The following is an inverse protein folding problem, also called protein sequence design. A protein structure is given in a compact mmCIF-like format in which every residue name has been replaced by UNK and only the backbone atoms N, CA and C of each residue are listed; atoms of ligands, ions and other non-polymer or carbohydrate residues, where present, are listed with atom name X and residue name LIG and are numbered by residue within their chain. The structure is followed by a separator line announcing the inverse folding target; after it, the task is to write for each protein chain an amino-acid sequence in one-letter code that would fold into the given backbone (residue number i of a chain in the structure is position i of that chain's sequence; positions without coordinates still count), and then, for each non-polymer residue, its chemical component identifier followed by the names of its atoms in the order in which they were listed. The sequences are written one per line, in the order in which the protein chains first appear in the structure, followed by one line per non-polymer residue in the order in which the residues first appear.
data_IF_393398542656
#
_entry.id   IF_393398542656
#
_cell.length_a   1.000
_cell.length_b   1.000
_cell.length_c   1.000
_cell.angle_alpha   90.00
_cell.angle_beta   90.00
_cell.angle_gamma   90.00
#
_symmetry.space_group_name_H-M   'P 1'
#
loop_
_entity.id
_entity.type
_entity.pdbx_description
1 polymer ?
#
# COMPACT_ATOMS: atom_id res chain seq x y z
N UNK A 1 -18.37 10.73 -2.29
CA UNK A 1 -17.09 10.16 -2.77
C UNK A 1 -16.77 10.26 -4.22
N UNK A 2 -17.53 10.49 -5.47
CA UNK A 2 -17.46 10.47 -6.99
C UNK A 2 -16.12 11.76 -6.79
N UNK A 3 -16.54 12.62 -6.05
CA UNK A 3 -15.49 14.52 -6.06
C UNK A 3 -14.34 13.59 -5.26
N UNK A 4 -14.11 13.23 -4.34
CA UNK A 4 -13.13 13.15 -3.45
C UNK A 4 -12.01 11.57 -4.26
N UNK A 5 -12.23 10.92 -5.09
CA UNK A 5 -12.02 10.34 -5.73
C UNK A 5 -11.24 10.50 -6.90
N UNK A 6 -12.28 11.79 -7.80
CA UNK A 6 -11.28 12.30 -8.76
C UNK A 6 -10.54 13.27 -8.54
N UNK A 7 -10.77 13.98 -7.06
CA UNK A 7 -10.00 14.73 -6.26
C UNK A 7 -8.52 14.10 -6.32
N UNK A 8 -8.29 13.22 -5.50
CA UNK A 8 -7.34 12.53 -5.55
C UNK A 8 -6.43 12.18 -6.75
N UNK A 9 -7.19 11.35 -7.98
CA UNK A 9 -6.48 10.89 -9.35
C UNK A 9 -6.03 12.52 -9.86
N UNK A 10 -6.38 13.73 -9.64
CA UNK A 10 -5.88 14.78 -10.26
C UNK A 10 -4.81 14.98 -9.61
N UNK A 11 -4.67 15.02 -8.22
CA UNK A 11 -3.35 15.40 -7.61
C UNK A 11 -2.51 14.59 -7.80
N UNK A 12 -2.12 13.20 -7.88
CA UNK A 12 -1.73 12.26 -8.49
C UNK A 12 -1.14 12.61 -9.65
N UNK A 13 -1.83 12.74 -10.74
CA UNK A 13 -1.72 13.33 -12.11
C UNK A 13 -0.80 14.53 -12.30
N UNK A 14 -1.14 15.27 -11.67
CA UNK A 14 -0.41 16.74 -11.60
C UNK A 14 1.07 16.82 -10.91
N UNK A 15 0.64 16.30 -9.92
CA UNK A 15 2.05 15.83 -8.60
C UNK A 15 2.76 15.00 -9.01
N UNK A 16 2.73 14.08 -10.22
CA UNK A 16 3.36 13.24 -10.21
C UNK A 16 4.80 13.29 -9.88
N UNK A 17 5.63 14.31 -10.46
CA UNK A 17 6.81 14.48 -10.74
C UNK A 17 7.54 15.31 -9.08
N UNK A 18 6.82 15.76 -7.88
CA UNK A 18 6.95 16.05 -6.64
C UNK A 18 6.45 14.88 -5.72
N UNK A 19 5.91 14.13 -6.43
CA UNK A 19 5.20 13.34 -5.40
C UNK A 19 6.29 12.41 -4.11
N UNK A 20 7.59 12.32 -4.17
CA UNK A 20 8.25 11.65 -3.87
C UNK A 20 8.87 12.86 -2.55
N UNK A 21 9.12 14.17 -2.90
CA UNK A 21 10.01 14.87 -2.15
C UNK A 21 8.63 15.39 -1.47
N UNK A 22 7.45 15.08 -1.36
CA UNK A 22 6.29 15.30 -0.74
C UNK A 22 5.73 14.26 0.66
N UNK A 23 5.72 13.48 -0.17
CA UNK A 23 5.48 12.10 0.83
C UNK A 23 7.38 12.21 2.21
N UNK A 24 8.49 12.44 1.55
CA UNK A 24 9.28 12.23 2.59
C UNK A 24 9.56 13.33 3.27
N UNK A 25 8.70 14.33 3.38
CA UNK A 25 8.37 15.09 4.71
C UNK A 25 7.54 14.78 5.95
N UNK A 26 6.65 13.80 5.42
CA UNK A 26 5.78 13.00 6.28
C UNK A 26 6.45 12.00 6.76
N UNK A 27 6.24 10.38 5.85
CA UNK A 27 7.07 9.43 6.51
C UNK A 27 8.33 9.31 4.79
N UNK A 28 9.54 9.31 5.27
CA UNK A 28 10.08 8.62 4.10
C UNK A 28 10.55 7.17 3.75
N UNK A 29 10.47 6.59 2.59
CA UNK A 29 10.74 5.13 3.13
C UNK A 29 11.67 4.46 3.07
N UNK A 30 13.18 5.24 3.98
CA UNK A 30 13.84 4.70 4.52
C UNK A 30 13.48 4.27 5.84
N UNK A 31 12.21 5.01 6.47
CA UNK A 31 11.68 4.43 8.00
C UNK A 31 11.09 3.82 8.21
N UNK A 32 9.78 3.23 6.66
CA UNK A 32 9.12 1.88 6.97
C UNK A 32 9.37 1.09 6.47
N UNK A 33 10.09 0.91 4.87
CA UNK A 33 10.39 0.23 4.07
C UNK A 33 11.13 -1.12 4.59
N UNK A 34 12.39 -1.18 5.54
CA UNK A 34 13.22 -2.27 6.02
C UNK A 34 12.25 -3.10 6.75
N UNK A 35 11.32 -1.84 8.09
CA UNK A 35 10.76 -2.70 8.74
C UNK A 35 9.12 -3.40 8.20
N UNK A 36 8.36 -2.75 7.65
CA UNK A 36 7.77 -3.67 6.51
C UNK A 36 8.41 -4.71 5.68
N UNK A 37 9.53 -4.79 5.18
CA UNK A 37 10.02 -6.02 4.22
C UNK A 37 10.21 -7.17 5.76
N UNK A 38 10.85 -6.81 6.68
CA UNK A 38 11.41 -7.98 7.76
C UNK A 38 9.87 -8.26 8.18
N UNK A 39 8.75 -7.50 8.07
CA UNK A 39 8.15 -8.36 8.50
C UNK A 39 6.78 -9.11 7.86
N UNK A 40 7.34 -8.86 6.44
CA UNK A 40 6.70 -9.73 4.99
C UNK A 40 7.55 -11.12 5.34
N UNK A 41 9.04 -11.22 5.18
CA UNK A 41 9.82 -12.26 5.75
C UNK A 41 9.93 -13.02 6.47
N UNK A 42 9.39 -12.55 7.97
CA UNK A 42 9.42 -13.40 8.99
C UNK A 42 7.82 -14.24 8.29
N UNK A 43 6.65 -13.64 8.11
CA UNK A 43 5.56 -14.41 7.35
C UNK A 43 5.70 -15.30 6.29
N UNK A 44 6.58 -14.96 5.79
CA UNK A 44 6.90 -16.11 4.55
C UNK A 44 8.37 -17.30 4.75
N UNK A 45 7.86 -17.15 6.30
CA UNK A 45 9.04 -18.11 6.65
C UNK A 45 8.20 -19.95 6.53
N UNK A 46 9.38 -20.34 6.01
CA UNK A 46 8.85 -22.00 5.38
C UNK A 46 7.78 -21.99 4.62
N UNK A 47 7.55 -20.90 4.22
CA UNK A 47 6.54 -21.02 3.11
C UNK A 47 6.81 -21.05 1.82
N UNK A 48 6.39 -21.47 0.62
CA UNK A 48 6.69 -21.10 -0.72
C UNK A 48 6.13 -19.81 -1.36
N UNK A 49 7.52 -19.53 -2.37
CA UNK A 49 7.02 -18.01 -2.74
C UNK A 49 6.20 -18.27 -3.52
N UNK A 50 4.78 -17.42 -3.39
CA UNK A 50 3.94 -17.41 -4.16
C UNK A 50 3.50 -15.63 -5.18
N UNK A 51 2.03 -15.28 -5.25
CA UNK A 51 2.13 -13.96 -5.83
C UNK A 51 1.74 -12.60 -4.85
N UNK A 52 2.30 -11.49 -5.34
CA UNK A 52 1.81 -10.34 -4.64
C UNK A 52 1.43 -9.63 -5.53
N UNK A 53 0.40 -8.92 -4.67
CA UNK A 53 -0.09 -7.07 -5.41
C UNK A 53 0.06 -6.12 -4.76
N UNK A 54 1.28 -5.26 -5.23
CA UNK A 54 1.24 -4.10 -4.52
C UNK A 54 0.26 -3.08 -5.43
N UNK A 55 -0.35 -2.38 -3.93
CA UNK A 55 -1.76 -1.39 -4.43
C UNK A 55 -0.82 0.23 -4.14
N UNK A 56 -0.90 1.25 -5.10
CA UNK A 56 -0.54 2.03 -4.99
C UNK A 56 1.35 2.44 -5.30
N UNK A 57 1.94 1.62 -5.95
CA UNK A 57 3.22 1.00 -5.52
C UNK A 57 4.18 2.95 -5.77
N UNK A 58 3.68 3.70 -5.76
CA UNK A 58 4.23 5.33 -5.91
C UNK A 58 5.57 4.97 -7.30
N UNK A 59 6.58 5.04 -6.85
CA UNK A 59 7.65 5.66 -7.90
C UNK A 59 8.34 4.35 -8.19
N UNK A 60 7.61 3.23 -7.38
CA UNK A 60 8.26 1.86 -6.99
C UNK A 60 9.42 1.28 -6.46
N UNK A 61 9.84 1.64 -5.24
CA UNK A 61 11.25 1.69 -4.62
C UNK A 61 10.74 0.12 -3.98
N UNK A 62 9.24 0.05 -3.20
CA UNK A 62 8.99 -1.22 -2.81
C UNK A 62 8.99 -2.45 -3.48
N UNK A 63 8.49 -2.09 -4.81
CA UNK A 63 9.30 -3.20 -6.09
C UNK A 63 10.22 -4.18 -5.88
N UNK A 64 11.17 -3.13 -5.90
CA UNK A 64 12.32 -3.77 -5.60
C UNK A 64 12.73 -4.95 -4.24
N UNK A 65 11.82 -4.60 -3.09
CA UNK A 65 12.29 -5.62 -1.98
C UNK A 65 11.03 -7.23 -2.10
N UNK A 66 9.97 -6.74 -2.76
CA UNK A 66 8.89 -7.61 -3.49
C UNK A 66 9.64 -8.28 -4.46
N UNK A 67 10.10 -8.20 -5.78
CA UNK A 67 10.86 -9.29 -6.77
C UNK A 67 11.69 -10.11 -6.35
N UNK A 68 12.44 -9.75 -5.51
CA UNK A 68 13.15 -11.44 -5.17
C UNK A 68 12.50 -12.30 -3.86
N UNK A 69 11.23 -11.85 -3.74
CA UNK A 69 10.61 -12.68 -2.63
C UNK A 69 9.68 -13.47 -2.98
N UNK A 70 9.26 -13.51 -4.59
CA UNK A 70 7.87 -13.71 -4.46
C UNK A 70 7.77 -14.36 -6.19
N UNK A 71 7.32 -15.50 -6.58
CA UNK A 71 7.18 -15.75 -7.89
C UNK A 71 6.68 -14.84 -9.19
N UNK A 72 5.50 -13.78 -9.02
CA UNK A 72 5.22 -12.61 -9.71
C UNK A 72 4.65 -11.62 -8.74
N UNK A 73 4.79 -10.32 -8.78
CA UNK A 73 4.50 -9.26 -8.55
C UNK A 73 3.44 -8.30 -9.50
N UNK A 74 2.57 -8.08 -8.84
CA UNK A 74 1.76 -6.90 -9.38
C UNK A 74 1.23 -5.67 -8.73
N UNK A 75 1.58 -4.36 -9.62
CA UNK A 75 1.78 -3.78 -9.11
C UNK A 75 0.08 -2.53 -9.86
N UNK A 76 -0.39 -2.44 -9.03
CA UNK A 76 -1.99 -1.72 -9.25
C UNK A 76 -2.18 -0.29 -8.46
N UNK A 77 -2.24 0.64 -9.71
CA UNK A 77 -2.13 2.16 -9.65
C UNK A 77 -3.52 2.40 -10.19
N UNK A 78 -4.57 3.52 -10.01
CA UNK A 78 -5.08 4.22 -10.90
C UNK A 78 -5.01 5.26 -11.69
N UNK A 79 -3.54 5.78 -11.29
CA UNK A 79 -2.83 6.81 -11.98
C UNK A 79 -1.85 6.26 -13.26
N UNK A 80 -1.57 6.36 -14.30
CA UNK A 80 -1.15 5.58 -15.47
C UNK A 80 0.26 6.76 -15.13
N UNK A 81 0.45 7.83 -14.87
CA UNK A 81 1.73 8.80 -14.48
C UNK A 81 2.41 7.94 -13.44
N UNK A 82 1.82 7.67 -12.30
CA UNK A 82 2.55 6.81 -11.41
C UNK A 82 3.35 5.74 -11.96
N UNK A 83 2.46 4.80 -12.23
CA UNK A 83 2.99 3.14 -13.00
C UNK A 83 3.91 3.98 -14.17
N UNK A 84 3.73 4.83 -15.31
CA UNK A 84 4.93 5.15 -16.16
C UNK A 84 6.15 4.83 -14.98
N UNK A 85 6.56 5.79 -13.81
CA UNK A 85 7.37 6.34 -12.65
C UNK A 85 7.75 4.69 -12.18
N UNK A 86 7.12 3.46 -12.00
CA UNK A 86 7.30 2.42 -11.37
C UNK A 86 8.19 1.91 -12.70
N UNK A 87 6.98 1.42 -13.65
CA UNK A 87 7.88 0.78 -14.55
C UNK A 87 9.31 1.16 -14.92
N UNK A 88 9.14 2.49 -15.03
CA UNK A 88 10.66 2.93 -15.67
C UNK A 88 12.00 2.43 -14.11
N UNK A 89 11.26 2.63 -12.77
CA UNK A 89 12.05 2.00 -12.23
C UNK A 89 12.66 0.51 -11.92
N UNK A 90 11.41 -0.08 -12.27
CA UNK A 90 11.59 -1.63 -12.11
C UNK A 90 12.55 -1.91 -13.59
N UNK A 91 12.54 -1.09 -14.58
CA UNK A 91 13.26 -1.45 -15.39
C UNK A 91 14.63 -1.27 -15.38
N UNK A 92 14.88 0.06 -14.56
CA UNK A 92 16.41 0.52 -14.41
C UNK A 92 16.66 -0.58 -13.32
N UNK A 93 16.37 -1.20 -12.69
CA UNK A 93 16.34 -2.49 -11.63
C UNK A 93 16.46 -4.05 -12.14
N UNK A 94 16.39 -3.75 -13.26
CA UNK A 94 15.99 -5.35 -13.79
C UNK A 94 15.65 -6.45 -13.34
N UNK A 95 14.12 -5.90 -12.58
CA UNK A 95 12.91 -6.12 -11.95
C UNK A 95 11.80 -7.00 -13.33
N UNK A 96 12.57 -8.38 -13.64
CA UNK A 96 12.14 -9.13 -14.61
C UNK A 96 10.89 -9.52 -14.30
N UNK A 97 10.12 -9.58 -12.81
CA UNK A 97 8.70 -10.33 -12.86
C UNK A 97 7.73 -9.50 -11.91
N UNK A 98 7.60 -8.35 -12.24
CA UNK A 98 7.05 -7.31 -11.78
C UNK A 98 5.86 -6.89 -13.33
N UNK A 99 4.42 -6.83 -13.07
CA UNK A 99 3.20 -6.60 -14.45
C UNK A 99 2.95 -5.70 -13.34
N UNK A 100 2.29 -4.60 -14.42
CA UNK A 100 1.80 -3.32 -14.02
C UNK A 100 0.03 -3.26 -14.43
N UNK A 101 -0.64 -2.62 -13.44
CA UNK A 101 -1.92 -3.11 -13.79
C UNK A 101 -2.79 -1.61 -13.59
N UNK A 102 -3.37 -0.75 -14.58
CA UNK A 102 -4.57 0.57 -14.68
C UNK A 102 -5.38 0.40 -13.99
N UNK A 103 -5.85 0.42 -12.68
CA UNK A 103 -7.33 0.54 -12.34
C UNK A 103 -7.55 0.71 -11.08
N UNK A 104 -8.16 0.13 -10.61
CA UNK A 104 -9.35 0.34 -9.22
C UNK A 104 -8.96 -1.32 -8.54
N UNK A 105 -9.45 -1.85 -6.95
CA UNK A 105 -9.14 -2.52 -6.43
C UNK A 105 -10.58 -3.42 -6.49
N UNK A 106 -11.70 -2.59 -7.29
CA UNK A 106 -12.99 -3.76 -8.29
C UNK A 106 -12.98 -4.16 -9.18
N UNK A 107 -11.51 -3.70 -9.69
CA UNK A 107 -11.53 -4.30 -11.15
C UNK A 107 -11.71 -6.26 -11.11
N UNK A 108 -12.02 -6.82 -11.08
CA UNK A 108 -13.38 -8.26 -11.17
C UNK A 108 -12.33 -8.95 -11.67
N UNK A 109 -10.80 -8.65 -12.55
CA UNK A 109 -9.87 -9.67 -13.22
C UNK A 109 -9.08 -9.97 -12.37
N UNK A 110 -9.10 -8.91 -10.91
CA UNK A 110 -8.06 -8.90 -9.73
C UNK A 110 -8.19 -10.67 -9.52
N UNK A 111 -9.30 -11.14 -9.31
CA UNK A 111 -9.41 -12.69 -8.44
C UNK A 111 -8.49 -13.66 -9.50
N UNK A 112 -8.33 -13.18 -10.81
CA UNK A 112 -7.07 -14.33 -11.78
C UNK A 112 -6.16 -14.41 -10.99
N UNK A 113 -5.60 -13.52 -10.44
CA UNK A 113 -4.14 -13.05 -10.31
C UNK A 113 -3.68 -14.30 -9.54
N UNK A 114 -4.44 -14.89 -8.62
CA UNK A 114 -3.90 -15.46 -7.77
C UNK A 114 -3.09 -15.35 -6.75
N UNK A 115 -3.14 -14.02 -5.91
CA UNK A 115 -2.14 -13.78 -4.81
C UNK A 115 -2.51 -13.69 -3.47
N UNK A 116 -1.18 -14.50 -3.15
CA UNK A 116 -1.13 -14.49 -1.69
C UNK A 116 -1.20 -13.23 -0.24
N UNK A 117 -0.66 -12.70 -1.58
CA UNK A 117 0.00 -11.49 -0.26
C UNK A 117 -0.70 -10.08 -0.99
N UNK A 118 -1.12 -9.58 -0.35
CA UNK A 118 -1.53 -7.83 -0.81
C UNK A 118 -0.68 -6.59 0.08
N UNK A 119 0.23 -5.76 -0.45
CA UNK A 119 0.96 -4.44 0.18
C UNK A 119 0.03 -3.73 -0.14
N UNK A 120 -0.39 -2.11 0.69
CA UNK A 120 -0.67 -1.31 0.99
C UNK A 120 0.23 -0.29 1.25
N UNK A 121 1.31 0.36 1.33
CA UNK A 121 2.09 1.30 1.42
C UNK A 121 1.74 3.08 1.08
N UNK A 122 1.46 3.51 2.61
CA UNK A 122 1.44 4.69 2.65
C UNK A 122 0.08 5.33 1.46
N UNK A 123 -0.72 4.79 1.25
CA UNK A 123 -2.12 4.56 0.59
C UNK A 123 -3.45 5.15 1.03
N UNK A 124 -3.74 4.43 2.23
CA UNK A 124 -5.15 4.58 2.55
C UNK A 124 -5.52 5.97 3.06
N UNK A 125 -4.85 6.85 3.45
CA UNK A 125 -5.17 8.93 3.47
C UNK A 125 -5.10 9.38 1.94
N UNK A 126 -5.14 8.69 1.19
CA UNK A 126 -5.32 9.11 -0.06
C UNK A 126 -6.42 8.93 -0.05
N UNK A 127 -7.21 7.35 -0.04
CA UNK A 127 -8.61 7.05 -0.72
C UNK A 127 -9.94 7.37 -0.19
N UNK A 128 -10.79 7.50 -0.76
CA UNK A 128 -12.32 8.33 0.16
C UNK A 128 -12.80 7.51 1.34
N UNK A 129 -12.98 5.90 0.60
CA UNK A 129 -13.17 4.87 1.45
C UNK A 129 -12.14 4.16 1.98
N UNK A 130 -11.43 4.32 2.69
CA UNK A 130 -10.30 3.33 3.39
C UNK A 130 -10.62 2.20 3.69
N UNK A 131 -11.98 1.92 4.42
CA UNK A 131 -12.58 0.61 4.68
C UNK A 131 -12.95 -0.03 3.59
N UNK A 132 -13.89 0.18 2.42
CA UNK A 132 -13.63 -0.53 1.43
C UNK A 132 -12.21 -1.06 1.10
N UNK A 133 -11.46 -0.72 0.53
CA UNK A 133 -9.74 -1.26 0.30
C UNK A 133 -10.15 -3.09 0.72
N UNK A 134 -10.33 -3.03 2.47
CA UNK A 134 -9.96 -4.21 2.71
C UNK A 134 -11.06 -5.36 2.97
N UNK A 135 -12.58 -4.80 2.34
CA UNK A 135 -13.47 -5.92 1.86
C UNK A 135 -13.11 -6.31 0.07
N UNK A 136 -12.08 -5.29 -0.37
CA UNK A 136 -12.00 -5.66 -2.13
C UNK A 136 -10.69 -6.62 -1.84
N UNK A 137 -9.61 -6.44 -0.80
CA UNK A 137 -8.83 -7.25 -1.12
C UNK A 137 -9.24 -8.38 -0.49
N UNK A 138 -10.35 -8.69 0.68
CA UNK A 138 -10.92 -9.66 0.94
C UNK A 138 -11.38 -10.95 0.18
N UNK A 139 -11.51 -9.97 -0.90
CA UNK A 139 -12.31 -11.15 -2.13
C UNK A 139 -11.10 -11.50 -2.85
N UNK A 140 -10.34 -11.07 -3.00
CA UNK A 140 -8.94 -11.54 -3.95
C UNK A 140 -7.98 -12.37 -2.99
N UNK A 141 -7.81 -12.26 -1.51
CA UNK A 141 -7.38 -13.70 -0.59
C UNK A 141 -8.10 -15.12 -0.55
N UNK A 142 -7.54 -15.82 -0.59
CA UNK A 142 -7.62 -16.92 -0.08
C UNK A 142 -7.40 -16.95 1.28
N UNK A 143 -7.60 -18.36 2.18
CA UNK A 143 -7.63 -18.69 3.25
C UNK A 143 -5.74 -18.33 3.58
N UNK A 144 -5.93 -18.06 4.77
CA UNK A 144 -4.06 -17.88 5.31
C UNK A 144 -3.50 -17.11 4.14
N UNK A 145 -4.33 -16.28 3.06
CA UNK A 145 -3.69 -14.76 2.11
C UNK A 145 -3.55 -13.64 3.71
N UNK A 146 -2.24 -12.87 3.00
CA UNK A 146 -1.69 -12.26 4.29
C UNK A 146 -1.82 -11.10 3.58
N UNK A 147 -2.37 -9.58 4.05
CA UNK A 147 -2.51 -8.23 3.71
C UNK A 147 -1.37 -7.47 4.76
N UNK A 148 -0.54 -6.94 4.06
CA UNK A 148 0.36 -5.85 5.29
C UNK A 148 -0.15 -4.20 4.60
N UNK A 149 -0.30 -3.68 5.97
CA UNK A 149 -0.59 -2.12 5.77
C UNK A 149 0.00 -1.30 6.41
N UNK A 150 0.91 0.00 5.34
CA UNK A 150 1.86 0.51 6.31
C UNK A 150 1.46 2.25 5.97
N UNK A 151 0.75 2.71 7.32
CA UNK A 151 0.18 3.67 7.19
C UNK A 151 0.02 4.74 8.37
N UNK A 152 -0.36 6.17 8.07
CA UNK A 152 -0.16 6.84 9.59
C UNK A 152 -0.94 6.57 10.32
N UNK A 153 -0.43 6.69 11.67
CA UNK A 153 -1.34 7.15 12.90
C UNK A 153 -1.91 7.98 12.56
N UNK A 154 -2.77 8.51 13.69
CA UNK A 154 -4.13 9.63 13.59
C UNK A 154 -3.01 10.83 13.77
N UNK A 155 -3.39 11.86 13.43
CA UNK A 155 -2.46 13.44 13.77
C UNK A 155 -3.19 14.46 13.01
N UNK A 156 -2.70 15.96 14.28
CA UNK A 156 -3.56 16.75 13.88
C UNK A 156 -2.68 17.76 13.08
N UNK A 157 -1.52 17.42 11.87
CA UNK A 157 -0.68 18.21 10.78
C UNK A 157 -2.12 18.75 9.71
N UNK A 158 -2.70 19.55 9.71
CA UNK A 158 -3.55 19.54 8.89
C UNK A 158 -2.83 20.48 7.62
N UNK A 159 -1.66 20.86 7.35
CA UNK A 159 -0.67 21.27 6.26
C UNK A 159 -0.46 20.21 4.54
N UNK A 160 -1.06 19.08 5.66
CA UNK A 160 -0.52 17.62 5.03
C UNK A 160 -2.00 17.36 3.50
N UNK A 161 -2.68 17.87 4.15
CA UNK A 161 -3.84 18.04 2.94
C UNK A 161 -3.56 18.99 2.04
N UNK A 162 -2.84 19.66 2.32
CA UNK A 162 -3.08 20.84 1.21
C UNK A 162 -1.57 20.65 0.19
N UNK A 163 -0.75 19.68 0.89
CA UNK A 163 0.77 19.69 0.90
C UNK A 163 0.95 18.62 -0.23
N UNK A 164 0.15 17.62 -0.03
CA UNK A 164 0.20 16.13 -0.05
C UNK A 164 -0.85 15.25 -0.29
N UNK A 165 -1.94 16.31 -0.43
CA UNK A 165 -3.26 15.69 -1.66
C UNK A 165 -3.89 14.47 -0.42
N UNK A 166 -3.55 14.63 1.24
CA UNK A 166 -4.00 13.59 2.26
C UNK A 166 -5.70 13.82 2.03
N UNK A 167 -6.25 13.21 2.05
CA UNK A 167 -7.73 12.83 2.64
C UNK A 167 -7.99 12.99 3.69
N UNK A 168 -7.19 11.85 4.74
CA UNK A 168 -7.21 11.79 6.01
C UNK A 168 -5.92 12.17 6.83
N UNK A 169 -6.00 12.39 7.74
CA UNK A 169 -4.83 12.79 9.00
C UNK A 169 -4.53 11.77 9.64
N UNK A 170 -4.33 10.17 8.76
CA UNK A 170 -3.74 9.18 9.50
C UNK A 170 -5.24 8.95 10.02
N UNK A 171 -5.01 7.61 10.96
CA UNK A 171 -5.80 6.61 11.18
C UNK A 171 -5.65 5.85 12.73
N UNK A 172 -6.90 5.75 13.68
CA UNK A 172 -6.53 5.04 14.57
C UNK A 172 -5.98 3.40 14.71
N UNK A 173 -5.22 3.18 15.33
CA UNK A 173 -4.98 1.45 14.71
C UNK A 173 -6.16 0.47 15.19
N UNK A 174 -6.91 0.88 15.92
CA UNK A 174 -8.64 0.42 15.89
C UNK A 174 -9.74 0.40 14.57
N UNK A 175 -9.18 1.56 14.09
CA UNK A 175 -10.13 1.55 13.01
C UNK A 175 -9.66 0.35 11.42
N UNK A 176 -8.31 0.61 11.73
CA UNK A 176 -7.70 -0.55 10.79
C UNK A 176 -8.04 -1.75 11.15
N UNK A 177 -7.90 -2.37 12.51
CA UNK A 177 -8.43 -3.88 12.94
C UNK A 177 -10.01 -4.15 12.70
N UNK A 178 -11.02 -2.76 13.04
CA UNK A 178 -12.43 -3.06 12.79
C UNK A 178 -12.46 -3.56 11.26
N UNK A 179 -12.11 -2.29 10.42
CA UNK A 179 -12.33 -2.56 9.25
C UNK A 179 -12.10 -4.14 8.82
N UNK A 180 -10.61 -4.24 8.86
CA UNK A 180 -9.97 -5.85 8.61
C UNK A 180 -10.89 -7.04 8.77
N UNK A 181 -11.00 -6.51 10.67
CA UNK A 181 -12.35 -7.78 11.17
C UNK A 181 -13.69 -7.99 10.11
N UNK A 182 -13.83 -6.85 9.89
CA UNK A 182 -15.06 -6.73 8.96
C UNK A 182 -15.12 -7.42 7.64
N UNK A 183 -14.00 -7.39 7.20
CA UNK A 183 -13.64 -8.18 6.02
C UNK A 183 -13.27 -9.69 5.88
N UNK A 184 -13.30 -9.94 6.88
CA UNK A 184 -12.75 -11.46 7.52
C UNK A 184 -11.19 -11.54 7.57
N UNK A 185 -10.46 -10.65 8.17
CA UNK A 185 -9.15 -10.60 8.38
C UNK A 185 -8.87 -10.73 9.97
N UNK A 186 -7.93 -11.81 10.59
CA UNK A 186 -7.56 -11.52 12.14
C UNK A 186 -6.42 -10.26 11.74
N UNK A 187 -6.37 -10.29 12.89
CA UNK A 187 -5.09 -9.36 13.14
C UNK A 187 -3.66 -10.00 13.43
N UNK A 188 -2.83 -9.63 12.91
CA UNK A 188 -1.09 -10.50 12.83
C UNK A 188 -0.62 -9.25 13.75
N UNK A 189 0.68 -9.44 13.42
CA UNK A 189 1.52 -8.85 14.24
C UNK A 189 1.67 -7.47 13.44
N UNK A 190 1.92 -6.36 14.45
CA UNK A 190 2.29 -4.77 14.27
C UNK A 190 3.89 -4.22 14.72
N UNK A 191 4.12 -2.76 14.57
CA UNK A 191 5.45 -2.13 14.25
C UNK A 191 4.39 -0.54 14.19
N UNK A 192 5.12 -0.15 15.41
CA UNK A 192 4.73 1.62 15.22
C UNK A 192 6.34 2.49 15.63
N UNK A 193 6.08 2.91 14.26
CA UNK A 193 7.63 4.01 14.19
C UNK A 193 7.24 5.15 14.62
N UNK A 194 7.75 5.65 15.69
CA UNK A 194 7.73 7.38 15.81
C UNK A 194 8.85 7.86 15.32
N UNK A 195 8.64 9.47 14.39
CA UNK A 195 9.51 10.23 14.15
C UNK A 195 9.43 11.78 14.74
N UNK A 196 10.50 11.85 14.42
CA UNK A 196 10.99 13.36 15.02
C UNK A 196 10.28 14.58 14.83
N UNK A 197 9.58 14.48 13.05
CA UNK A 197 8.79 15.75 12.80
C UNK A 197 6.98 15.28 13.28
N UNK A 198 6.92 15.10 14.30
CA UNK A 198 5.70 14.26 14.66
C UNK A 198 4.78 13.36 14.37
N UNK A 199 4.78 13.20 13.14
CA UNK A 199 4.12 11.81 12.52
C UNK A 199 4.60 10.45 13.33
N UNK A 200 3.90 9.13 13.22
CA UNK A 200 4.04 8.09 13.10
C UNK A 200 3.38 7.35 12.29
N UNK A 201 4.11 5.88 11.82
CA UNK A 201 3.80 5.05 11.32
C UNK A 201 3.58 4.10 11.80
N UNK A 202 2.38 2.97 11.82
CA UNK A 202 1.73 2.30 11.72
C UNK A 202 1.82 1.15 10.68
N UNK A 203 2.60 -0.33 11.40
CA UNK A 203 3.00 -1.27 10.01
C UNK A 203 2.61 -2.71 10.39
N UNK A 204 1.16 -2.88 9.79
CA UNK A 204 -0.10 -3.69 10.05
C UNK A 204 0.07 -5.53 9.42
N UNK A 205 -0.12 -6.60 10.10
CA UNK A 205 -0.24 -7.27 9.32
C UNK A 205 -1.60 -8.31 9.58
N UNK A 206 -1.93 -8.59 8.43
CA UNK A 206 -3.45 -9.08 8.82
C UNK A 206 -3.82 -10.50 7.70
N UNK A 207 -4.17 -11.53 8.33
CA UNK A 207 -4.53 -12.78 7.85
C UNK A 207 -5.85 -13.25 7.55
N UNK A 208 -6.34 -13.81 6.32
CA UNK A 208 -7.74 -13.91 5.93
C UNK A 208 -8.59 -15.02 6.41
N UNK A 209 -9.11 -15.29 7.28
CA UNK A 209 -10.09 -16.41 7.83
C UNK A 209 -10.29 -17.61 6.85
#
# INVERSE_FOLDING_TARGET
QQERASSSELFFSENADKFRQQQEQIAAYELYGPNAIELIDRSLTGKEPGNVLEIGPGEGAFLAELAPRFQQVYALDNSQAMLDKAALFANNHALHNVSFIHGDTKAEHLTDLNVNCVVVNMVLHHLPSPSDIFFDIGKLLDKQGQLFVTDLCSHDQAWARESCGDLWLGFEPEDLSRWAAAAGFNTGENIYLAQRNGFRVQIRQFIKI
#
